data_IF_523734530476
#
_entry.id   IF_523734530476
#
_cell.length_a   1.000
_cell.length_b   1.000
_cell.length_c   1.000
_cell.angle_alpha   90.00
_cell.angle_beta   90.00
_cell.angle_gamma   90.00
#
_symmetry.space_group_name_H-M   'P 1'
#
loop_
_entity.id
_entity.type
_entity.pdbx_description
1 polymer ?
#
# COMPACT_ATOMS: atom_id res chain seq x y z
N UNK A 1 -11.31 16.13 21.28
CA UNK A 1 -10.66 15.63 20.81
C UNK A 1 -9.50 15.68 19.88
N UNK A 2 -8.03 15.24 19.87
CA UNK A 2 -7.27 15.36 19.04
C UNK A 2 -7.73 15.03 17.90
N UNK A 3 -7.75 15.77 16.87
CA UNK A 3 -8.16 15.35 15.37
C UNK A 3 -7.20 14.05 14.74
N UNK A 4 -7.49 13.29 14.61
CA UNK A 4 -6.37 12.17 14.09
C UNK A 4 -7.07 11.55 12.45
N UNK A 5 -6.40 11.35 11.69
CA UNK A 5 -6.61 10.19 10.47
C UNK A 5 -5.70 9.48 10.29
N UNK A 6 -6.14 8.30 9.62
CA UNK A 6 -5.83 6.99 9.36
C UNK A 6 -5.42 7.06 7.61
N UNK A 7 -4.35 7.02 7.50
CA UNK A 7 -3.47 6.69 5.86
C UNK A 7 -3.05 5.34 5.63
N UNK A 8 -3.49 4.77 4.74
CA UNK A 8 -4.04 3.19 4.20
C UNK A 8 -2.90 2.95 2.91
N UNK A 9 -1.94 1.92 3.04
CA UNK A 9 -1.46 1.66 1.43
C UNK A 9 -2.88 0.87 1.36
N UNK A 10 -2.55 0.30 -0.33
CA UNK A 10 -3.41 -0.49 -0.56
C UNK A 10 -3.12 -2.19 -0.87
N UNK A 11 -2.46 -2.21 -1.51
CA UNK A 11 -1.99 -3.82 -1.87
C UNK A 11 -1.41 -3.96 -0.58
N UNK A 12 -2.05 -5.42 0.29
CA UNK A 12 -1.46 -6.23 1.28
C UNK A 12 -2.19 -5.55 2.44
N UNK A 13 -2.29 -4.22 2.36
CA UNK A 13 -2.98 -3.79 3.25
C UNK A 13 -5.18 -3.43 3.19
N UNK A 14 -5.76 -2.93 2.54
CA UNK A 14 -7.27 -2.89 2.08
C UNK A 14 -7.09 -3.83 1.04
N UNK A 15 -6.08 -4.20 0.01
CA UNK A 15 -6.59 -5.50 -0.96
C UNK A 15 -5.80 -6.41 -0.71
N UNK A 16 -5.89 -7.89 -1.00
CA UNK A 16 -5.48 -9.11 -0.70
C UNK A 16 -4.86 -9.22 -2.17
N UNK A 17 -3.80 -8.67 -2.51
CA UNK A 17 -3.26 -8.83 -4.03
C UNK A 17 -1.57 -9.48 -4.25
N UNK A 18 -1.18 -9.40 -3.16
CA UNK A 18 0.66 -9.97 -2.95
C UNK A 18 0.90 -11.32 -3.44
N UNK A 19 -0.08 -12.12 -3.49
CA UNK A 19 0.26 -13.44 -3.48
C UNK A 19 0.50 -13.57 -5.07
N UNK A 20 -1.11 -13.12 -6.27
CA UNK A 20 -1.11 -12.79 -7.35
C UNK A 20 -0.03 -12.51 -7.80
N UNK A 21 0.35 -11.31 -7.72
CA UNK A 21 1.57 -10.14 -7.89
C UNK A 21 3.04 -11.01 -7.81
N UNK A 22 2.72 -11.49 -6.73
CA UNK A 22 4.18 -12.61 -6.25
C UNK A 22 4.87 -13.91 -7.93
N UNK A 23 3.43 -14.79 -8.21
CA UNK A 23 2.84 -14.88 -9.09
C UNK A 23 3.19 -14.56 -10.49
N UNK A 24 2.89 -13.57 -10.42
CA UNK A 24 2.67 -12.95 -12.05
C UNK A 24 4.35 -12.25 -12.03
N UNK A 25 5.12 -11.85 -10.63
CA UNK A 25 6.20 -11.27 -11.35
C UNK A 25 7.78 -12.20 -10.98
N UNK A 26 6.83 -13.47 -10.55
CA UNK A 26 7.61 -14.99 -10.21
C UNK A 26 8.18 -15.32 -11.94
N UNK A 27 7.03 -14.84 -12.97
CA UNK A 27 6.96 -15.69 -14.19
C UNK A 27 7.24 -14.25 -15.34
N UNK A 28 7.40 -13.13 -14.65
CA UNK A 28 8.49 -12.46 -15.17
C UNK A 28 9.56 -12.47 -14.68
N UNK A 29 10.17 -12.50 -13.76
CA UNK A 29 11.29 -12.94 -13.38
C UNK A 29 12.55 -13.56 -13.84
N UNK A 30 11.63 -15.01 -14.34
CA UNK A 30 12.20 -16.05 -14.68
C UNK A 30 12.35 -15.78 -16.55
N UNK A 31 11.21 -15.17 -17.10
CA UNK A 31 11.64 -15.08 -18.63
C UNK A 31 12.25 -14.17 -19.07
N UNK A 32 12.73 -12.92 -18.48
CA UNK A 32 13.27 -11.38 -18.34
C UNK A 32 14.58 -11.48 -17.68
N UNK A 33 14.77 -12.14 -16.38
CA UNK A 33 15.82 -11.80 -15.27
C UNK A 33 16.30 -13.07 -14.74
N UNK A 34 16.53 -14.29 -15.89
CA UNK A 34 16.33 -15.43 -15.10
C UNK A 34 17.95 -15.47 -13.93
N UNK A 35 18.86 -14.68 -13.89
CA UNK A 35 20.06 -14.31 -12.81
C UNK A 35 19.49 -13.93 -11.77
N UNK A 36 18.43 -13.49 -11.52
CA UNK A 36 17.53 -13.07 -10.08
C UNK A 36 16.70 -13.72 -10.00
N UNK A 37 16.88 -14.80 -9.04
CA UNK A 37 15.74 -15.27 -8.51
C UNK A 37 15.01 -14.66 -7.37
N UNK A 38 15.97 -13.63 -7.02
CA UNK A 38 15.12 -13.07 -5.44
C UNK A 38 14.18 -11.75 -6.14
N UNK A 39 14.44 -11.79 -7.42
CA UNK A 39 13.49 -10.48 -8.21
C UNK A 39 12.14 -10.01 -7.54
N UNK A 40 11.26 -11.06 -7.32
CA UNK A 40 10.00 -11.04 -6.93
C UNK A 40 9.60 -10.22 -5.24
N UNK A 41 10.44 -10.71 -4.71
CA UNK A 41 11.14 -10.05 -3.30
C UNK A 41 11.54 -8.86 -2.89
N UNK A 42 12.55 -8.35 -3.88
CA UNK A 42 13.35 -6.58 -4.09
C UNK A 42 12.27 -5.80 -4.26
N UNK A 43 11.21 -6.03 -5.52
CA UNK A 43 10.46 -5.28 -5.92
C UNK A 43 9.20 -4.92 -4.99
N UNK A 44 8.80 -5.19 -4.15
CA UNK A 44 7.63 -5.58 -3.10
C UNK A 44 7.68 -3.61 -2.18
N UNK A 45 6.40 -3.19 -2.78
CA UNK A 45 6.49 -1.40 -2.10
C UNK A 45 6.98 -0.61 -3.83
N UNK A 46 7.81 -1.26 -4.22
CA UNK A 46 7.95 -0.06 -5.74
C UNK A 46 6.81 0.45 -6.41
N UNK A 47 6.97 1.26 -6.99
CA UNK A 47 6.20 1.94 -8.44
C UNK A 47 6.60 0.93 -9.30
N UNK A 48 5.77 0.87 -10.54
CA UNK A 48 6.07 0.06 -11.94
C UNK A 48 7.37 0.96 -12.12
N UNK A 49 7.40 2.36 -12.15
CA UNK A 49 8.31 2.89 -12.93
C UNK A 49 9.96 2.52 -12.22
N UNK A 50 9.70 2.88 -10.73
CA UNK A 50 11.11 2.30 -9.90
C UNK A 50 11.28 1.13 -10.49
N UNK A 51 10.87 0.16 -10.36
CA UNK A 51 10.73 -1.57 -11.32
C UNK A 51 11.82 -1.96 -12.64
N UNK A 52 10.71 -1.13 -13.49
CA UNK A 52 11.16 -0.34 -14.61
C UNK A 52 12.47 -0.07 -14.97
N UNK A 53 12.77 0.90 -14.21
CA UNK A 53 14.01 1.78 -14.03
C UNK A 53 15.62 1.22 -13.68
N UNK A 54 15.22 0.09 -12.58
CA UNK A 54 15.79 -0.58 -12.05
C UNK A 54 16.41 -2.28 -13.05
N UNK A 55 15.34 -2.82 -13.21
CA UNK A 55 15.58 -4.13 -13.84
C UNK A 55 15.31 -3.83 -15.13
N UNK A 56 14.83 -3.08 -16.55
CA UNK A 56 14.41 -3.39 -17.30
C UNK A 56 15.11 -2.29 -18.53
N UNK A 57 15.97 -2.02 -18.72
CA UNK A 57 16.96 -1.16 -19.53
C UNK A 57 16.34 -0.72 -20.81
N UNK A 58 16.60 -1.96 -21.38
CA UNK A 58 15.84 -2.50 -22.82
C UNK A 58 14.28 -2.10 -22.62
N UNK A 59 14.02 -0.92 -23.49
CA UNK A 59 12.59 -0.30 -23.69
C UNK A 59 11.67 -1.01 -24.74
N UNK A 60 12.41 -1.85 -25.17
CA UNK A 60 11.18 -3.09 -25.98
C UNK A 60 10.52 -4.47 -24.97
N UNK A 61 11.66 -4.56 -24.01
CA UNK A 61 11.41 -5.46 -22.83
C UNK A 61 10.65 -4.94 -22.00
N UNK A 62 10.89 -3.63 -21.30
CA UNK A 62 9.96 -2.69 -20.57
C UNK A 62 8.74 -2.63 -21.06
N UNK A 63 8.31 -2.67 -22.31
CA UNK A 63 6.67 -2.46 -22.91
C UNK A 63 6.09 -3.56 -22.96
N UNK A 64 6.59 -4.32 -23.11
CA UNK A 64 6.25 -5.96 -22.83
C UNK A 64 6.01 -6.17 -21.55
N UNK A 65 6.88 -5.51 -20.74
CA UNK A 65 6.35 -5.87 -19.05
C UNK A 65 5.25 -5.24 -18.67
N UNK A 66 5.29 -4.06 -18.90
CA UNK A 66 4.05 -3.30 -18.94
C UNK A 66 2.45 -3.65 -19.38
N UNK A 67 2.53 -4.03 -20.80
CA UNK A 67 1.45 -4.91 -21.56
C UNK A 67 1.36 -5.93 -20.75
N UNK A 68 2.44 -6.88 -20.58
CA UNK A 68 1.92 -8.05 -19.83
C UNK A 68 1.36 -7.54 -17.94
N UNK A 69 1.57 -6.45 -17.65
CA UNK A 69 1.41 -6.51 -16.21
C UNK A 69 -0.18 -5.65 -16.07
N UNK A 70 -0.59 -5.26 -17.48
CA UNK A 70 -1.76 -4.61 -17.83
C UNK A 70 -2.94 -5.50 -17.85
N UNK A 71 -2.14 -6.69 -18.60
CA UNK A 71 -3.56 -7.46 -18.91
C UNK A 71 -3.61 -8.82 -17.53
N UNK A 72 -2.78 -8.82 -17.02
CA UNK A 72 -2.72 -9.40 -15.77
C UNK A 72 -3.20 -8.62 -14.59
N UNK A 73 -3.29 -7.01 -14.59
CA UNK A 73 -4.18 -6.70 -13.49
C UNK A 73 -5.81 -6.37 -14.39
N UNK A 74 -6.53 -6.33 -15.60
CA UNK A 74 -7.80 -6.56 -15.77
C UNK A 74 -8.46 -7.96 -15.33
N UNK A 75 -7.87 -8.99 -14.97
CA UNK A 75 -7.81 -10.34 -15.08
C UNK A 75 -8.02 -10.77 -13.72
N UNK A 76 -6.86 -10.17 -12.91
CA UNK A 76 -6.68 -10.70 -11.19
C UNK A 76 -7.87 -10.21 -10.37
N UNK A 77 -8.10 -10.79 -9.56
CA UNK A 77 -8.78 -10.95 -8.60
C UNK A 77 -8.55 -9.43 -7.18
N UNK A 78 -9.61 -8.54 -6.90
CA UNK A 78 -8.43 -7.87 -6.05
C UNK A 78 -9.64 -8.27 -4.37
N UNK A 79 -9.91 -9.12 -4.00
CA UNK A 79 -10.46 -9.52 -2.27
C UNK A 79 -10.11 -8.83 -1.21
N UNK A 80 -10.69 -8.34 -0.68
CA UNK A 80 -10.23 -7.32 1.06
C UNK A 80 -9.45 -8.37 1.66
N UNK A 81 -8.49 -7.70 2.30
CA UNK A 81 -7.91 -8.19 3.74
C UNK A 81 -8.83 -7.96 4.40
N UNK A 82 -9.05 -9.11 5.48
CA UNK A 82 -9.56 -9.55 6.18
C UNK A 82 -10.30 -8.56 7.59
N UNK A 83 -11.11 -8.56 7.44
CA UNK A 83 -11.65 -7.18 8.49
C UNK A 83 -11.30 -5.57 8.37
N UNK A 84 -10.97 -5.28 6.98
CA UNK A 84 -10.33 -4.52 6.62
C UNK A 84 -11.85 -3.41 6.20
N UNK A 85 -12.86 -3.78 5.70
CA UNK A 85 -13.98 -3.35 5.27
C UNK A 85 -14.34 -2.98 6.43
N UNK A 86 -14.50 -3.81 7.17
CA UNK A 86 -14.91 -3.47 9.02
C UNK A 86 -14.54 -2.23 10.02
N UNK A 87 -13.58 -2.54 9.68
CA UNK A 87 -12.47 -1.18 10.58
C UNK A 87 -12.89 0.01 9.41
N UNK A 88 -12.76 0.54 8.13
CA UNK A 88 -12.88 1.44 7.64
C UNK A 88 -14.33 2.18 7.88
N UNK A 89 -15.69 0.94 8.44
CA UNK A 89 -16.59 1.31 8.93
C UNK A 89 -16.91 1.87 10.07
N UNK A 90 -15.68 1.31 10.64
CA UNK A 90 -15.66 2.06 12.26
C UNK A 90 -14.95 3.20 12.54
N UNK A 91 -14.19 3.45 11.41
CA UNK A 91 -13.45 4.69 11.41
C UNK A 91 -14.26 5.60 10.91
N UNK A 92 -15.13 5.53 10.05
CA UNK A 92 -16.30 6.24 9.27
C UNK A 92 -17.46 6.43 10.43
N UNK A 93 -17.76 5.77 11.20
CA UNK A 93 -18.64 5.81 12.07
C UNK A 93 -18.50 6.94 13.70
N UNK A 94 -17.08 6.84 13.67
CA UNK A 94 -16.23 7.41 14.73
C UNK A 94 -15.59 9.13 14.01
N UNK A 95 -16.00 9.18 12.90
CA UNK A 95 -15.74 10.56 11.89
C UNK A 95 -14.35 10.68 11.89
N UNK A 96 -13.45 9.70 11.99
CA UNK A 96 -12.04 9.52 11.59
C UNK A 96 -11.90 9.33 10.15
N UNK A 97 -11.14 10.91 9.17
CA UNK A 97 -11.01 10.54 7.93
C UNK A 97 -9.83 10.09 7.62
N UNK A 98 -10.01 9.48 6.75
CA UNK A 98 -9.45 7.87 5.90
C UNK A 98 -8.61 8.78 4.44
N UNK A 99 -7.22 8.25 4.15
CA UNK A 99 -6.91 8.31 2.77
C UNK A 99 -6.33 6.61 2.33
N UNK A 100 -6.29 6.69 0.98
CA UNK A 100 -5.57 5.71 0.21
C UNK A 100 -4.21 6.35 -0.10
N UNK A 101 -3.01 5.76 0.00
CA UNK A 101 -1.54 6.24 -0.23
C UNK A 101 -1.29 4.81 -0.94
N UNK A 102 -1.19 4.95 -2.07
CA UNK A 102 -0.90 3.77 -2.97
C UNK A 102 0.78 4.06 -3.71
N UNK A 103 1.23 3.01 -4.04
CA UNK A 103 1.88 3.01 -5.27
C UNK A 103 2.03 2.79 -6.49
N UNK A 104 0.41 2.30 -6.51
CA UNK A 104 -0.11 1.84 -7.72
C UNK A 104 -0.87 2.98 -8.70
N UNK A 105 -0.12 2.91 -9.81
CA UNK A 105 -1.17 3.59 -11.11
C UNK A 105 -2.53 3.77 -10.73
N UNK A 106 -3.18 4.82 -11.51
CA UNK A 106 -4.53 4.97 -12.19
C UNK A 106 -5.02 3.69 -13.16
N UNK A 107 -4.32 3.22 -13.66
CA UNK A 107 -4.84 1.95 -14.55
C UNK A 107 -5.57 0.76 -13.79
N UNK A 108 -4.43 0.25 -12.53
CA UNK A 108 -4.93 -0.13 -11.88
C UNK A 108 -6.13 -0.01 -10.84
N UNK A 109 -5.96 0.94 -10.51
CA UNK A 109 -7.33 1.86 -9.70
C UNK A 109 -8.47 1.21 -10.61
N UNK A 110 -8.28 1.80 -11.78
CA UNK A 110 -9.58 1.52 -12.66
C UNK A 110 -10.08 0.35 -12.82
N UNK A 111 -9.63 -1.19 -12.55
CA UNK A 111 -9.58 -2.35 -12.32
C UNK A 111 -10.02 -2.82 -11.29
N UNK A 112 -9.79 -2.16 -10.43
CA UNK A 112 -10.25 -2.41 -8.98
C UNK A 112 -11.33 -1.19 -8.70
N UNK A 113 -12.02 -0.74 -9.43
CA UNK A 113 -13.35 0.21 -9.31
C UNK A 113 -14.53 -0.55 -10.22
N UNK A 114 -14.44 -1.31 -11.08
CA UNK A 114 -14.76 -2.17 -11.84
C UNK A 114 -15.11 -3.55 -11.09
N UNK A 115 -14.43 -3.87 -10.03
CA UNK A 115 -14.72 -4.91 -9.46
C UNK A 115 -15.59 -4.32 -8.27
N UNK A 116 -15.63 -3.39 -7.89
CA UNK A 116 -15.38 -2.69 -6.07
C UNK A 116 -15.88 -1.53 -6.41
N UNK A 117 -16.86 -0.89 -7.16
CA UNK A 117 -17.72 0.55 -7.43
C UNK A 117 -17.81 1.13 -6.31
N UNK A 118 -17.79 0.87 -4.89
CA UNK A 118 -18.20 1.48 -4.10
C UNK A 118 -16.58 2.22 -3.47
N UNK A 119 -15.66 1.47 -3.74
CA UNK A 119 -14.25 1.51 -2.97
C UNK A 119 -14.09 3.03 -2.92
N UNK A 120 -14.48 4.04 -3.89
CA UNK A 120 -13.80 5.19 -4.35
C UNK A 120 -14.17 6.46 -2.79
N UNK A 121 -15.52 5.28 -2.66
CA UNK A 121 -16.74 6.06 -1.80
C UNK A 121 -16.22 5.99 0.03
N UNK A 122 -15.00 5.19 -0.23
CA UNK A 122 -15.13 4.13 1.39
C UNK A 122 -13.76 5.47 1.86
N UNK A 123 -13.44 6.06 1.29
CA UNK A 123 -11.92 7.41 1.61
C UNK A 123 -12.20 8.38 1.33
N UNK A 124 -11.71 9.72 2.10
CA UNK A 124 -12.20 10.64 1.61
C UNK A 124 -11.59 11.23 1.13
N UNK A 125 -10.04 10.52 0.52
CA UNK A 125 -9.27 10.97 -0.30
C UNK A 125 -8.29 9.52 -0.97
N UNK A 126 -7.65 9.61 -2.33
CA UNK A 126 -7.08 8.30 -2.59
C UNK A 126 -5.59 9.37 -3.76
N UNK A 127 -4.84 8.51 -3.14
CA UNK A 127 -3.06 9.55 -3.38
C UNK A 127 -2.69 7.52 -4.57
N UNK A 128 -2.52 7.89 -5.67
CA UNK A 128 -2.13 6.78 -6.33
C UNK A 128 -0.51 7.18 -6.89
N UNK A 129 0.23 6.69 -7.28
CA UNK A 129 2.09 6.87 -8.22
C UNK A 129 2.24 8.50 -8.74
N UNK A 130 1.13 8.67 -9.07
CA UNK A 130 1.35 9.68 -9.88
C UNK A 130 1.12 10.96 -9.13
N UNK A 131 0.69 11.05 -7.98
CA UNK A 131 0.42 12.01 -6.96
C UNK A 131 1.65 12.12 -6.31
N UNK A 132 2.32 11.09 -6.23
CA UNK A 132 3.56 11.31 -5.36
C UNK A 132 4.79 12.28 -6.10
N UNK A 133 5.37 13.06 -5.57
CA UNK A 133 6.83 13.73 -5.59
C UNK A 133 7.93 13.07 -5.41
N UNK A 134 7.87 12.09 -4.33
CA UNK A 134 9.00 11.06 -4.44
C UNK A 134 8.26 9.28 -4.27
N UNK A 135 8.21 8.87 -4.78
CA UNK A 135 7.77 7.18 -4.26
C UNK A 135 8.93 6.99 -2.72
N UNK A 136 7.68 5.85 -2.11
CA UNK A 136 8.51 5.33 -0.95
C UNK A 136 9.82 4.47 -1.49
N UNK A 137 10.62 4.72 -0.39
CA UNK A 137 10.26 4.88 1.06
C UNK A 137 10.90 6.76 1.54
N UNK A 138 10.42 7.38 0.10
CA UNK A 138 10.38 8.54 0.60
C UNK A 138 8.97 9.00 1.70
N UNK A 139 8.74 9.66 2.49
CA UNK A 139 7.59 10.40 3.47
C UNK A 139 6.62 10.57 2.62
N UNK A 140 7.05 11.66 1.83
CA UNK A 140 5.94 12.77 0.83
C UNK A 140 4.87 12.41 0.50
N UNK A 141 4.40 10.74 0.37
CA UNK A 141 3.52 10.17 -0.35
C UNK A 141 2.35 10.82 1.17
N UNK A 142 3.07 10.12 2.17
CA UNK A 142 2.23 10.03 3.23
C UNK A 142 2.43 11.88 4.27
N UNK A 143 2.99 12.87 3.75
CA UNK A 143 3.21 14.14 4.05
C UNK A 143 2.04 14.58 3.52
N UNK A 144 1.65 14.14 2.00
CA UNK A 144 1.21 15.16 1.58
C UNK A 144 -0.42 14.96 1.67
N UNK A 145 -0.60 13.58 2.00
CA UNK A 145 -1.87 12.81 2.35
C UNK A 145 -2.73 13.64 3.52
N UNK A 146 -1.78 13.45 4.69
CA UNK A 146 -1.91 14.23 5.91
C UNK A 146 -2.31 16.01 5.76
N UNK A 147 -1.25 16.47 5.01
CA UNK A 147 -1.78 17.58 4.69
C UNK A 147 -3.00 17.73 4.01
N UNK A 148 -3.46 17.15 3.20
CA UNK A 148 -4.38 17.14 2.10
C UNK A 148 -6.28 16.85 3.05
N UNK A 149 -5.76 15.61 4.10
CA UNK A 149 -7.08 16.02 5.22
C UNK A 149 -6.74 17.12 6.54
N UNK A 150 -5.77 18.18 6.09
CA UNK A 150 -5.67 19.43 7.11
C UNK A 150 -4.85 18.88 8.59
N UNK A 151 -4.11 17.65 8.44
CA UNK A 151 -3.35 17.37 9.77
C UNK A 151 -2.09 17.45 9.75
N UNK A 152 -1.25 17.32 10.38
CA UNK A 152 0.32 16.69 10.39
C UNK A 152 0.65 15.25 10.60
N UNK A 153 1.30 14.77 9.72
CA UNK A 153 1.25 13.48 9.59
C UNK A 153 1.64 12.44 11.30
N UNK A 154 2.29 12.78 12.06
CA UNK A 154 2.38 13.03 13.63
C UNK A 154 0.91 12.53 13.99
N UNK A 155 -0.16 13.21 13.35
CA UNK A 155 -1.19 12.97 14.04
C UNK A 155 -2.21 11.90 13.69
N UNK A 156 -1.48 11.35 12.55
CA UNK A 156 -2.29 10.47 11.70
C UNK A 156 -1.57 8.82 11.77
N UNK A 157 -2.11 7.93 11.71
CA UNK A 157 -1.93 6.47 11.84
C UNK A 157 -1.42 5.93 10.23
N UNK A 158 -0.55 5.22 10.32
CA UNK A 158 -0.09 4.74 8.72
C UNK A 158 0.26 3.14 8.35
N UNK A 159 -1.30 2.33 7.88
CA UNK A 159 -1.14 1.07 8.22
C UNK A 159 -0.16 0.92 6.60
N UNK A 160 0.36 -0.13 6.82
CA UNK A 160 1.67 -0.65 6.10
C UNK A 160 2.08 -2.40 6.00
N UNK A 161 2.90 -3.08 4.87
CA UNK A 161 2.71 -3.98 4.62
C UNK A 161 3.91 -4.53 4.35
N UNK A 162 4.73 -3.40 3.52
CA UNK A 162 6.01 -3.49 2.67
C UNK A 162 7.17 -2.57 3.72
N UNK A 163 8.60 -3.05 3.81
CA UNK A 163 9.66 -2.21 4.04
C UNK A 163 9.53 -0.65 3.22
N UNK A 164 9.28 -0.59 1.94
CA UNK A 164 9.59 1.08 1.62
C UNK A 164 8.39 1.57 2.45
N UNK A 165 6.95 1.05 2.22
CA UNK A 165 6.07 1.87 2.77
C UNK A 165 5.85 2.35 4.16
N UNK A 166 6.28 0.94 5.26
CA UNK A 166 6.74 1.05 6.68
C UNK A 166 8.01 2.47 6.68
N UNK A 167 8.88 1.91 6.18
CA UNK A 167 9.91 3.32 6.57
C UNK A 167 9.62 4.70 5.84
N UNK A 168 8.84 5.16 4.66
CA UNK A 168 8.17 6.37 4.42
C UNK A 168 7.18 6.22 5.43
N UNK A 169 6.37 5.29 5.92
CA UNK A 169 5.45 6.32 6.85
C UNK A 169 6.37 6.61 8.67
N UNK A 170 7.18 5.90 8.69
CA UNK A 170 8.07 6.62 9.86
C UNK A 170 8.87 7.25 9.92
N UNK A 171 9.28 7.91 8.79
CA UNK A 171 10.04 9.19 8.30
C UNK A 171 9.25 10.34 8.25
N UNK A 172 7.67 9.91 7.71
CA UNK A 172 6.63 11.03 8.19
C UNK A 172 6.16 11.34 9.50
N UNK A 173 6.52 10.60 10.34
CA UNK A 173 6.49 11.07 12.10
C UNK A 173 5.29 10.47 12.50
N UNK A 174 4.26 9.72 11.65
CA UNK A 174 3.33 9.45 11.37
C UNK A 174 3.43 7.68 12.53
N UNK A 175 2.15 7.52 13.49
CA UNK A 175 2.34 5.99 14.00
C UNK A 175 2.23 5.31 13.12
N UNK A 176 3.26 4.02 12.98
CA UNK A 176 2.55 3.38 12.00
C UNK A 176 1.88 1.44 12.32
N UNK A 177 1.31 1.39 12.41
CA UNK A 177 1.17 -0.21 12.00
C UNK A 177 1.55 -1.17 11.01
N UNK A 178 2.25 -2.01 11.46
CA UNK A 178 2.44 -2.96 10.11
C UNK A 178 1.61 -4.49 10.18
N UNK A 179 1.20 -5.02 8.99
CA UNK A 179 0.65 -5.89 8.36
C UNK A 179 1.41 -6.99 7.91
N UNK A 180 1.00 -7.83 8.53
CA UNK A 180 2.07 -9.18 8.03
C UNK A 180 1.59 -9.76 6.69
N UNK A 181 1.05 -9.18 6.27
CA UNK A 181 0.32 -10.18 4.83
C UNK A 181 1.71 -10.28 3.84
N UNK A 182 1.89 -9.44 3.70
CA UNK A 182 3.67 -9.59 2.71
C UNK A 182 5.27 -9.94 3.10
N UNK A 183 5.20 -9.65 4.34
CA UNK A 183 6.70 -9.43 5.20
C UNK A 183 6.55 -10.49 6.34
N UNK A 184 7.03 -11.54 6.89
CA UNK A 184 6.87 -11.76 8.46
C UNK A 184 7.31 -10.76 9.24
N UNK A 185 6.73 -10.57 10.48
CA UNK A 185 6.66 -10.00 11.75
C UNK A 185 8.17 -9.65 12.26
N UNK A 186 8.58 -10.44 12.32
CA UNK A 186 10.11 -10.50 12.46
C UNK A 186 11.15 -9.35 11.69
N UNK A 187 10.63 -8.73 10.34
CA UNK A 187 11.67 -7.72 9.63
C UNK A 187 10.96 -6.67 10.04
N UNK A 188 9.60 -6.40 10.11
CA UNK A 188 8.75 -5.36 9.91
C UNK A 188 8.66 -4.44 11.40
N UNK A 189 8.81 -5.46 12.64
CA UNK A 189 8.86 -4.89 13.84
C UNK A 189 9.11 -3.92 14.36
N UNK A 190 11.14 -3.57 13.87
CA UNK A 190 11.41 -2.22 14.10
C UNK A 190 11.12 -1.11 13.51
N UNK A 191 10.24 -1.11 12.31
CA UNK A 191 9.94 0.09 11.90
C UNK A 191 8.29 0.47 12.11
N UNK A 192 7.88 -0.58 12.93
CA UNK A 192 6.56 0.10 13.43
C UNK A 192 6.13 0.44 14.93
N UNK A 193 5.05 0.98 15.35
CA UNK A 193 4.87 0.87 16.61
C UNK A 193 3.74 -0.23 17.39
N UNK A 194 3.41 -1.00 16.14
CA UNK A 194 2.04 -2.43 16.39
C UNK A 194 2.17 -3.11 14.85
N UNK A 195 2.40 -4.30 15.11
CA UNK A 195 2.05 -5.23 13.98
C UNK A 195 1.07 -6.41 14.18
N UNK A 196 -0.16 -6.57 13.25
CA UNK A 196 -1.18 -7.49 13.26
C UNK A 196 -0.94 -8.25 11.94
N UNK A 197 -1.64 -9.26 12.00
CA UNK A 197 -1.76 -9.83 10.81
C UNK A 197 -2.95 -9.75 9.56
N UNK A 198 -3.99 -9.08 10.10
CA UNK A 198 -4.75 -8.51 9.63
C UNK A 198 -5.99 -7.14 10.10
N UNK A 199 -7.12 -7.06 10.45
CA UNK A 199 -7.91 -5.77 10.75
C UNK A 199 -8.20 -6.22 11.85
N UNK A 200 -9.14 -7.98 11.93
CA UNK A 200 -9.40 -8.76 12.96
C UNK A 200 -8.95 -8.49 14.05
N UNK A 201 -7.38 -8.28 14.49
CA UNK A 201 -6.50 -8.12 15.48
C UNK A 201 -6.48 -6.79 16.02
N UNK A 202 -7.45 -5.73 15.56
CA UNK A 202 -7.30 -4.28 16.13
C UNK A 202 -8.56 -3.85 16.04
N UNK A 203 -8.95 -2.79 17.04
CA UNK A 203 -9.42 -2.17 16.85
C UNK A 203 -9.86 -0.75 16.87
N UNK A 204 -9.98 0.02 16.54
CA UNK A 204 -10.67 1.66 16.41
C UNK A 204 -9.87 2.09 18.07
N UNK A 205 -10.48 1.57 19.14
CA UNK A 205 -10.21 2.34 20.52
C UNK A 205 -8.55 1.77 20.81
N UNK A 206 -8.03 0.48 20.10
CA UNK A 206 -6.82 0.27 20.55
C UNK A 206 -6.01 0.50 19.64
N UNK A 207 -5.74 1.32 18.40
CA UNK A 207 -5.78 1.94 17.49
C UNK A 207 -5.05 3.26 18.10
N UNK A 208 -6.38 3.94 18.57
CA UNK A 208 -5.99 5.06 19.43
C UNK A 208 -5.07 5.59 20.76
N UNK A 209 -5.06 4.20 21.06
CA UNK A 209 -4.40 3.91 22.48
C UNK A 209 -2.79 4.18 22.15
N UNK A 210 -2.07 3.92 20.88
CA UNK A 210 -0.90 3.61 20.50
C UNK A 210 -0.48 4.80 20.48
N UNK A 211 -0.92 6.45 20.29
CA UNK A 211 -0.68 7.47 20.22
C UNK A 211 -0.37 7.88 22.01
N UNK A 212 -0.37 7.12 23.05
CA UNK A 212 -0.04 7.51 24.46
C UNK A 212 0.88 7.19 24.91
#
# INVERSE_FOLDING_TARGET
MTKTAVLFDLDGVIINTEEQYTEFWTVIGKTYLPENPDFPSQIKGHTLTQILSAYFADEAIARQVVEQLNDFETRMSYPYVEGAIDFVSELRKAGIPMAIVTSSNKAKMECLYQQHPEFSQLFDRIFTAENARRSKPAPDCYLDAAQALGLAAKDCFVFEDSVSGLTAGHDSGATVIGLTTTIPAARIASLCQCVINDFTEITVAQMCELKK
#
